data_IF_743043529915
#
_entry.id   IF_743043529915
#
_cell.length_a   1.000
_cell.length_b   1.000
_cell.length_c   1.000
_cell.angle_alpha   90.00
_cell.angle_beta   90.00
_cell.angle_gamma   90.00
#
_symmetry.space_group_name_H-M   'P 1'
#
loop_
_entity.id
_entity.type
_entity.pdbx_description
1 polymer ?
#
# COMPACT_ATOMS: atom_id res chain seq x y z
N UNK A 1 4.16 7.05 8.50
CA UNK A 1 3.94 7.28 7.27
C UNK A 1 2.82 8.74 6.87
N UNK A 2 2.35 9.73 6.43
CA UNK A 2 1.72 10.70 6.31
C UNK A 2 0.68 10.91 4.74
N UNK A 3 0.75 9.40 3.98
CA UNK A 3 0.74 9.05 2.46
C UNK A 3 -1.18 9.77 2.33
N UNK A 4 -2.00 9.14 3.12
CA UNK A 4 -3.12 9.55 2.75
C UNK A 4 -3.59 10.78 3.17
N UNK A 5 -2.80 11.37 3.74
CA UNK A 5 -3.14 13.06 4.39
C UNK A 5 -2.57 14.09 3.11
N UNK A 6 -2.01 13.61 2.50
CA UNK A 6 -1.02 14.45 0.79
C UNK A 6 -2.27 14.56 0.31
N UNK A 7 -2.88 15.65 -0.39
CA UNK A 7 -4.41 15.40 -1.71
C UNK A 7 -3.48 15.22 -3.02
N UNK A 8 -1.96 15.09 -3.31
CA UNK A 8 -2.10 14.08 -4.69
C UNK A 8 -2.24 13.06 -4.80
N UNK A 9 -2.13 12.47 -3.15
CA UNK A 9 -2.17 11.02 -3.45
C UNK A 9 -3.92 10.89 -3.09
N UNK A 10 -4.36 11.48 -1.73
CA UNK A 10 -6.16 11.23 -1.84
C UNK A 10 -6.91 11.50 -3.03
N UNK A 11 -6.21 12.19 -3.70
CA UNK A 11 -7.36 12.08 -5.38
C UNK A 11 -7.51 10.87 -5.85
N UNK A 12 -6.59 9.68 -5.32
CA UNK A 12 -6.58 8.19 -5.72
C UNK A 12 -7.31 7.41 -4.96
N UNK A 13 -7.84 7.93 -3.62
CA UNK A 13 -8.02 7.09 -2.74
C UNK A 13 -8.93 7.70 -1.63
N UNK A 14 -10.59 6.82 -1.41
CA UNK A 14 -11.46 8.00 -0.62
C UNK A 14 -11.88 8.69 -1.49
N UNK A 15 -12.61 9.09 -2.77
CA UNK A 15 -12.65 9.82 -3.73
C UNK A 15 -12.39 10.89 -3.01
N UNK A 16 -10.95 11.50 -2.60
CA UNK A 16 -10.51 12.87 -2.21
C UNK A 16 -10.64 13.14 -0.67
N UNK A 17 -11.62 12.48 -0.02
CA UNK A 17 -12.27 12.52 1.25
C UNK A 17 -11.07 12.65 2.74
N UNK A 18 -11.00 13.20 3.49
CA UNK A 18 -9.81 13.31 4.96
C UNK A 18 -10.30 12.40 5.71
N UNK A 19 -10.23 11.10 5.62
CA UNK A 19 -10.61 10.27 6.68
C UNK A 19 -9.42 10.47 8.26
N UNK A 20 -10.64 10.40 9.26
CA UNK A 20 -10.39 10.76 10.33
C UNK A 20 -8.79 9.10 10.55
N UNK A 21 -8.01 9.64 11.88
CA UNK A 21 -6.50 8.84 12.43
C UNK A 21 -7.54 7.56 12.39
N UNK A 22 -8.63 7.35 13.22
CA UNK A 22 -8.97 6.26 13.56
C UNK A 22 -9.50 4.92 12.68
N UNK A 23 -10.13 5.99 11.59
CA UNK A 23 -10.43 5.03 10.39
C UNK A 23 -9.03 4.24 9.58
N UNK A 24 -8.37 5.59 9.61
CA UNK A 24 -6.99 4.78 9.17
C UNK A 24 -5.92 3.88 9.91
N UNK A 25 -6.28 3.41 11.38
CA UNK A 25 -5.99 2.62 12.12
C UNK A 25 -6.71 1.39 11.85
N UNK A 26 -8.12 1.59 11.43
CA UNK A 26 -9.01 0.44 11.17
C UNK A 26 -8.66 -0.32 10.10
N UNK A 27 -8.63 0.44 9.24
CA UNK A 27 -7.96 0.29 7.67
C UNK A 27 -6.56 -0.55 7.63
N UNK A 28 -5.75 -0.15 8.31
CA UNK A 28 -4.12 -0.92 8.92
C UNK A 28 -4.85 -2.17 9.45
N UNK A 29 -5.78 -2.29 10.37
CA UNK A 29 -5.79 -3.55 11.54
C UNK A 29 -6.13 -4.65 10.71
N UNK A 30 -7.37 -4.15 9.86
CA UNK A 30 -8.23 -5.23 8.88
C UNK A 30 -7.30 -5.85 8.20
N UNK A 31 -6.04 -5.00 7.58
CA UNK A 31 -4.82 -5.40 6.73
C UNK A 31 -4.00 -6.86 6.99
N UNK A 32 -4.17 -6.35 8.79
CA UNK A 32 -3.32 -7.43 9.59
C UNK A 32 -4.20 -9.00 9.90
N UNK A 33 -5.16 -8.30 9.96
CA UNK A 33 -5.95 -9.60 10.42
C UNK A 33 -6.08 -10.60 8.93
N UNK A 34 -6.22 -9.62 7.89
CA UNK A 34 -6.51 -10.67 6.67
C UNK A 34 -5.06 -10.96 6.02
N UNK A 35 -3.95 -10.79 6.47
CA UNK A 35 -2.56 -11.25 5.90
C UNK A 35 -2.18 -12.93 7.13
N UNK A 36 -3.64 -12.15 8.57
CA UNK A 36 -3.02 -13.46 9.54
C UNK A 36 -3.93 -14.71 8.82
N UNK A 37 -4.93 -14.57 8.78
CA UNK A 37 -5.97 -15.68 8.35
C UNK A 37 -6.16 -15.47 6.55
N UNK A 38 -5.78 -15.19 5.63
CA UNK A 38 -5.42 -15.76 4.44
C UNK A 38 -4.14 -15.86 3.93
N UNK A 39 -3.09 -15.15 4.73
CA UNK A 39 -1.41 -15.44 4.26
C UNK A 39 -1.59 -14.16 3.43
N UNK A 40 -1.76 -13.46 2.86
CA UNK A 40 -1.55 -12.19 1.98
C UNK A 40 -2.38 -10.88 3.01
N UNK A 41 -2.10 -9.36 2.30
CA UNK A 41 -2.31 -8.23 3.11
C UNK A 41 -1.62 -7.12 2.03
N UNK A 42 -1.79 -5.94 2.95
CA UNK A 42 -0.70 -4.68 2.39
C UNK A 42 0.94 -5.09 2.94
N UNK A 43 1.65 -4.68 2.07
CA UNK A 43 3.11 -4.52 2.60
C UNK A 43 3.72 -3.09 3.04
N UNK A 44 4.23 -2.07 3.29
CA UNK A 44 4.83 -1.16 3.15
C UNK A 44 6.42 -1.68 2.08
N UNK A 45 6.29 -0.52 1.07
CA UNK A 45 7.07 -0.62 0.44
C UNK A 45 8.48 0.37 0.78
N UNK A 46 9.33 -0.13 0.82
CA UNK A 46 11.05 0.48 0.92
C UNK A 46 11.66 0.99 -0.50
N UNK A 47 12.24 2.21 -0.22
CA UNK A 47 13.76 1.81 -1.34
C UNK A 47 14.65 1.68 -0.99
N UNK A 48 15.44 0.77 -1.68
CA UNK A 48 16.68 0.16 -0.98
C UNK A 48 17.73 1.19 -0.54
N UNK A 49 18.42 1.31 0.55
CA UNK A 49 19.70 2.42 0.77
C UNK A 49 20.52 2.50 -0.10
N UNK A 50 20.61 3.60 -0.03
CA UNK A 50 21.78 3.99 -1.13
C UNK A 50 22.82 4.67 -0.26
N UNK A 51 24.05 5.43 -0.78
CA UNK A 51 25.72 5.39 0.03
C UNK A 51 24.83 7.21 0.55
N UNK A 52 23.57 7.75 -0.37
CA UNK A 52 23.25 9.15 0.02
C UNK A 52 21.75 8.80 1.00
N UNK A 53 21.40 7.85 1.18
CA UNK A 53 20.28 7.65 1.62
C UNK A 53 20.77 6.71 3.26
N UNK A 54 21.10 7.09 4.55
CA UNK A 54 21.22 6.16 5.18
C UNK A 54 20.29 4.93 5.93
N UNK A 55 19.06 5.63 6.00
CA UNK A 55 17.79 4.93 5.93
C UNK A 55 16.79 4.43 4.91
N UNK A 56 16.05 3.52 4.72
CA UNK A 56 15.01 2.73 4.39
C UNK A 56 13.60 3.77 4.14
N UNK A 57 13.33 4.98 4.00
CA UNK A 57 11.97 5.53 4.25
C UNK A 57 10.96 4.27 3.31
N UNK A 58 9.58 4.36 4.04
CA UNK A 58 9.00 4.14 3.66
C UNK A 58 7.78 4.77 2.50
N UNK A 59 7.86 4.36 1.10
CA UNK A 59 7.42 5.09 0.11
C UNK A 59 6.29 4.97 -0.21
N UNK A 60 5.61 3.93 0.17
CA UNK A 60 4.61 3.40 -0.37
C UNK A 60 3.73 2.16 0.45
N UNK A 61 2.89 1.87 -0.37
CA UNK A 61 2.23 0.73 0.14
C UNK A 61 1.90 -0.33 -1.79
N UNK A 62 2.00 -1.62 -1.20
CA UNK A 62 1.45 -2.42 -2.58
C UNK A 62 0.95 -3.74 -1.61
N UNK A 63 -0.14 -4.58 -2.43
CA UNK A 63 -0.29 -5.69 -1.47
C UNK A 63 -2.19 -5.97 -2.22
N UNK A 64 -3.03 -7.15 -0.88
CA UNK A 64 -4.41 -7.05 -1.29
C UNK A 64 -5.40 -7.04 -0.41
N UNK A 65 -6.37 -6.89 -0.77
CA UNK A 65 -7.83 -6.99 -0.55
C UNK A 65 -8.73 -7.90 -0.30
N UNK A 66 -9.65 -8.34 0.33
CA UNK A 66 -10.86 -8.87 0.21
C UNK A 66 -11.80 -7.64 -0.36
N UNK A 67 -12.53 -7.84 -1.54
CA UNK A 67 -14.16 -7.04 -1.41
C UNK A 67 -14.78 -6.88 -0.70
N UNK A 68 -15.36 -5.88 -0.41
CA UNK A 68 -16.30 -6.27 0.19
C UNK A 68 -18.21 -6.90 -0.63
N UNK A 69 -17.79 -7.12 -1.11
CA UNK A 69 -19.20 -7.42 -2.09
C UNK A 69 -18.76 -9.43 -2.52
N UNK A 70 -17.72 -9.66 -2.21
CA UNK A 70 -17.28 -11.29 -2.28
C UNK A 70 -15.76 -11.53 -2.25
N UNK A 71 -15.57 -13.01 -3.10
CA UNK A 71 -14.27 -14.16 -2.10
C UNK A 71 -13.06 -12.82 -3.59
N UNK A 72 -13.60 -12.05 -4.51
CA UNK A 72 -12.73 -11.40 -5.33
C UNK A 72 -11.50 -10.60 -4.59
N UNK A 73 -10.49 -10.65 -4.83
CA UNK A 73 -9.38 -10.20 -4.32
C UNK A 73 -9.08 -9.18 -5.21
N UNK A 74 -8.72 -7.39 -4.56
CA UNK A 74 -8.35 -6.20 -5.02
C UNK A 74 -6.83 -5.98 -5.32
N UNK A 75 -5.93 -6.06 -6.09
CA UNK A 75 -4.93 -5.61 -6.24
C UNK A 75 -4.90 -3.71 -5.74
N UNK A 76 -4.18 -3.70 -4.73
CA UNK A 76 -4.16 -2.10 -4.10
C UNK A 76 -2.74 -1.85 -4.38
N UNK A 77 -2.13 -0.43 -4.69
CA UNK A 77 -1.03 -0.02 -4.50
C UNK A 77 -1.04 1.73 -4.35
N UNK A 78 -0.26 2.19 -3.63
CA UNK A 78 -0.08 3.68 -3.33
C UNK A 78 1.35 4.58 -2.90
N UNK A 79 1.74 4.88 -3.44
CA UNK A 79 2.99 5.57 -3.80
C UNK A 79 3.55 7.40 -3.12
N UNK A 80 4.22 7.77 -2.59
CA UNK A 80 4.11 9.01 -1.72
C UNK A 80 4.48 10.25 -3.61
N UNK A 81 4.00 11.09 -4.03
CA UNK A 81 4.33 11.56 -5.30
C UNK A 81 5.77 11.79 -5.67
N UNK A 82 6.70 11.59 -4.61
CA UNK A 82 7.86 11.76 -4.96
C UNK A 82 8.65 10.96 -5.35
N UNK A 83 8.18 9.82 -5.75
CA UNK A 83 8.28 8.45 -6.28
C UNK A 83 7.54 8.14 -7.52
N UNK A 84 6.80 8.91 -8.01
CA UNK A 84 5.77 8.34 -9.11
C UNK A 84 6.81 8.53 -10.35
N UNK A 85 6.21 7.88 -11.61
CA UNK A 85 7.34 8.06 -12.89
C UNK A 85 8.74 7.23 -12.85
N UNK A 86 9.08 6.06 -11.95
CA UNK A 86 10.10 5.66 -11.26
C UNK A 86 9.91 4.09 -11.75
N UNK A 87 8.10 3.86 -11.83
CA UNK A 87 8.53 1.81 -12.40
C UNK A 87 8.03 1.35 -10.75
N UNK A 88 8.24 1.98 -9.68
CA UNK A 88 8.23 1.30 -8.26
C UNK A 88 7.07 0.72 -8.77
N UNK A 89 5.74 1.16 -8.78
CA UNK A 89 4.32 0.54 -8.63
C UNK A 89 4.44 -0.78 -9.28
N UNK A 90 4.93 -0.63 -10.46
CA UNK A 90 4.82 -2.39 -11.52
C UNK A 90 5.88 -2.88 -10.84
N UNK A 91 7.01 -2.25 -10.51
CA UNK A 91 8.01 -3.75 -9.54
C UNK A 91 7.41 -4.02 -8.37
N UNK A 92 6.60 -3.02 -7.45
CA UNK A 92 6.00 -3.75 -6.37
C UNK A 92 4.56 -4.80 -6.81
N UNK A 93 3.82 -4.42 -7.56
CA UNK A 93 2.35 -5.26 -8.31
C UNK A 93 3.43 -6.73 -8.71
N UNK A 94 4.41 -6.77 -9.34
CA UNK A 94 4.71 -8.12 -9.84
C UNK A 94 5.02 -8.93 -8.70
N UNK A 95 5.88 -7.99 -7.77
CA UNK A 95 6.29 -8.65 -6.27
C UNK A 95 5.16 -9.48 -5.67
N UNK A 96 4.21 -8.56 -5.36
CA UNK A 96 3.12 -9.01 -5.00
C UNK A 96 2.25 -10.18 -5.40
N UNK A 97 1.78 -10.22 -6.98
CA UNK A 97 1.43 -11.06 -7.83
C UNK A 97 2.21 -12.56 -7.67
N UNK A 98 3.58 -12.24 -7.63
CA UNK A 98 4.98 -13.45 -7.32
C UNK A 98 4.13 -14.38 -6.11
N UNK A 99 3.82 -13.56 -5.22
CA UNK A 99 3.95 -13.72 -3.95
C UNK A 99 2.40 -14.70 -3.39
N UNK A 100 1.24 -14.28 -4.64
CA UNK A 100 0.21 -14.77 -4.30
C UNK A 100 0.20 -15.94 -4.96
N UNK A 101 0.27 -16.08 -6.21
CA UNK A 101 0.68 -17.11 -6.99
C UNK A 101 2.03 -18.54 -6.73
N UNK A 102 2.70 -18.49 -5.58
CA UNK A 102 3.11 -19.20 -5.54
C UNK A 102 2.73 -20.48 -4.53
#
# INVERSE_FOLDING_TARGET
MRFGRRPRCRRYLWDDAKIPREVVAQVVESHLLTADEHGFGHWALHVRPTMLLAAAPIVGFCGFRLTDDGPEIELMYGLQPEYWGKGLATEARFAALYYLWR
#
